data_IF_114207265037
#
_entry.id   IF_114207265037
#
_cell.length_a   1.000
_cell.length_b   1.000
_cell.length_c   1.000
_cell.angle_alpha   90.00
_cell.angle_beta   90.00
_cell.angle_gamma   90.00
#
_symmetry.space_group_name_H-M   'P 1'
#
loop_
_entity.id
_entity.type
_entity.pdbx_description
1 polymer ?
#
# COMPACT_ATOMS: atom_id res chain seq x y z
N UNK A 1 2.91 14.51 -4.80
CA UNK A 1 3.55 13.50 -4.01
C UNK A 1 3.30 12.19 -4.61
N UNK A 2 4.51 11.12 -4.61
CA UNK A 2 4.35 9.61 -4.80
C UNK A 2 5.05 9.09 -3.79
N UNK A 3 4.14 7.89 -3.51
CA UNK A 3 5.13 7.10 -3.15
C UNK A 3 5.74 5.85 -3.88
N UNK A 4 7.04 5.98 -3.60
CA UNK A 4 7.78 4.90 -4.67
C UNK A 4 8.24 5.91 -5.83
N UNK A 5 9.19 5.49 -6.71
CA UNK A 5 9.73 5.87 -8.01
C UNK A 5 9.15 5.53 -9.27
N UNK A 6 8.04 4.33 -8.48
CA UNK A 6 7.51 4.04 -9.68
C UNK A 6 6.54 4.40 -10.36
N UNK A 7 5.83 5.73 -9.85
CA UNK A 7 5.03 6.63 -10.47
C UNK A 7 5.25 7.94 -10.75
N UNK A 8 6.74 7.86 -10.79
CA UNK A 8 6.78 9.29 -11.38
C UNK A 8 8.10 9.02 -12.12
N UNK A 9 8.17 9.31 -13.41
CA UNK A 9 8.70 8.95 -14.39
C UNK A 9 10.29 9.88 -14.73
N UNK A 10 11.30 9.72 -15.00
CA UNK A 10 12.25 10.71 -15.47
C UNK A 10 12.06 11.92 -16.19
N UNK A 11 11.37 11.96 -16.96
CA UNK A 11 10.54 13.30 -17.79
C UNK A 11 10.04 14.24 -16.36
N UNK A 12 9.04 13.71 -15.80
CA UNK A 12 8.30 14.14 -14.44
C UNK A 12 9.79 15.09 -13.56
N UNK A 13 10.25 13.95 -13.48
CA UNK A 13 11.40 14.55 -12.37
C UNK A 13 12.39 15.57 -12.73
N UNK A 14 12.50 15.64 -14.20
CA UNK A 14 13.57 16.51 -14.93
C UNK A 14 12.69 17.96 -15.07
N UNK A 15 11.19 17.46 -15.39
CA UNK A 15 10.24 19.06 -15.51
C UNK A 15 10.39 19.34 -14.43
N UNK A 16 10.37 18.87 -13.38
CA UNK A 16 10.40 19.51 -11.52
C UNK A 16 11.91 20.39 -11.38
N UNK A 17 12.57 19.57 -11.95
CA UNK A 17 14.29 20.73 -11.83
C UNK A 17 14.19 21.96 -13.13
N UNK A 18 13.84 21.73 -14.00
CA UNK A 18 13.36 22.46 -15.07
C UNK A 18 12.82 23.73 -14.03
N UNK A 19 11.49 23.18 -13.71
CA UNK A 19 10.91 24.28 -12.82
C UNK A 19 11.72 24.82 -11.50
N UNK A 20 12.73 24.89 -10.88
CA UNK A 20 13.64 25.38 -10.16
C UNK A 20 13.10 24.21 -8.85
N UNK A 21 12.50 23.21 -8.78
CA UNK A 21 12.27 22.69 -7.40
C UNK A 21 13.12 21.62 -7.38
N UNK A 22 13.63 21.82 -5.69
CA UNK A 22 14.65 20.67 -5.45
C UNK A 22 13.75 19.51 -5.08
N UNK A 23 14.21 18.16 -5.25
CA UNK A 23 13.24 16.95 -5.55
C UNK A 23 14.22 16.11 -4.93
N UNK A 24 13.18 15.85 -3.48
CA UNK A 24 13.71 14.35 -2.59
C UNK A 24 12.88 13.25 -3.02
N UNK A 25 13.67 12.14 -2.91
CA UNK A 25 12.59 10.89 -2.91
C UNK A 25 12.79 10.09 -1.92
N UNK A 26 11.94 9.66 -1.03
CA UNK A 26 11.74 9.05 -0.07
C UNK A 26 11.08 7.46 -0.62
N UNK A 27 11.97 6.26 -0.54
CA UNK A 27 11.37 5.51 -0.77
C UNK A 27 12.05 3.69 -0.33
N UNK A 28 11.84 2.80 -0.43
CA UNK A 28 11.62 1.60 0.55
C UNK A 28 11.93 0.20 -1.17
N UNK A 29 11.57 0.64 -2.03
CA UNK A 29 11.93 0.04 -2.97
C UNK A 29 13.18 -0.62 -3.51
N UNK A 30 13.66 -1.88 -3.63
CA UNK A 30 14.90 -2.24 -4.23
C UNK A 30 15.15 -1.10 -5.17
N UNK A 31 17.05 -1.01 -5.06
CA UNK A 31 17.90 -0.06 -6.04
C UNK A 31 17.43 -0.18 -6.93
N UNK A 32 16.95 0.42 -8.30
CA UNK A 32 16.99 -0.17 -9.58
C UNK A 32 18.23 0.35 -10.38
N UNK A 33 18.80 -0.30 -11.56
CA UNK A 33 20.04 -0.29 -12.18
C UNK A 33 20.22 1.18 -12.23
N UNK A 34 19.54 2.24 -12.86
CA UNK A 34 19.52 3.35 -12.86
C UNK A 34 18.70 4.03 -11.41
N UNK A 35 19.68 4.67 -10.72
CA UNK A 35 18.89 5.26 -9.80
C UNK A 35 17.98 6.73 -9.77
N UNK A 36 17.31 6.90 -9.43
CA UNK A 36 16.42 8.25 -9.64
C UNK A 36 17.75 9.46 -9.63
N UNK A 37 17.17 10.27 -10.18
CA UNK A 37 18.34 11.85 -10.26
C UNK A 37 17.22 12.57 -9.95
N UNK A 38 17.12 12.44 -8.67
CA UNK A 38 16.75 13.34 -7.54
C UNK A 38 17.78 14.01 -6.93
N UNK A 39 17.29 15.82 -6.03
CA UNK A 39 18.59 16.45 -5.52
C UNK A 39 19.22 15.44 -4.32
N UNK A 40 18.20 14.48 -3.42
CA UNK A 40 18.32 13.93 -2.34
C UNK A 40 17.44 12.81 -2.83
N UNK A 41 18.07 11.11 -1.89
CA UNK A 41 17.64 10.19 -2.57
C UNK A 41 17.65 9.43 -0.95
N UNK A 42 16.16 9.23 -0.22
CA UNK A 42 16.20 8.07 1.34
C UNK A 42 15.43 7.36 1.11
N UNK A 43 16.37 6.02 0.50
CA UNK A 43 16.16 4.62 0.70
C UNK A 43 16.86 3.97 1.72
N UNK A 44 16.46 2.97 2.32
CA UNK A 44 17.57 2.74 3.26
C UNK A 44 18.31 1.39 2.72
N UNK A 45 17.82 1.33 1.61
CA UNK A 45 18.73 -0.50 0.48
C UNK A 45 19.68 0.33 0.07
N UNK A 46 20.09 1.66 -0.13
CA UNK A 46 21.57 2.09 -0.82
C UNK A 46 22.56 1.51 -0.12
N UNK A 47 23.22 1.39 -1.21
CA UNK A 47 24.60 0.59 -0.85
C UNK A 47 25.23 1.42 0.11
N UNK A 48 25.17 2.52 0.09
CA UNK A 48 26.12 3.09 1.47
C UNK A 48 25.46 3.88 2.26
N UNK A 49 24.00 3.43 2.30
CA UNK A 49 23.38 3.84 3.86
C UNK A 49 23.49 3.19 4.67
N UNK A 50 24.02 3.83 5.85
CA UNK A 50 24.62 3.76 6.82
C UNK A 50 23.62 2.68 8.18
N UNK A 51 21.99 3.14 7.62
CA UNK A 51 20.68 2.22 8.21
C UNK A 51 20.54 0.78 8.52
N UNK A 52 20.86 0.63 9.97
CA UNK A 52 21.36 -0.99 9.99
C UNK A 52 19.96 -2.03 9.70
N UNK A 53 18.56 -1.34 9.46
CA UNK A 53 17.60 -2.05 9.17
C UNK A 53 17.38 -1.43 7.78
N UNK A 54 16.73 -2.74 6.65
CA UNK A 54 16.95 -2.49 5.56
C UNK A 54 15.28 -2.75 4.91
N UNK A 55 14.31 -3.26 6.18
CA UNK A 55 13.12 -3.95 5.89
C UNK A 55 11.58 -2.87 6.49
N UNK A 56 12.05 -1.29 5.91
CA UNK A 56 11.38 -0.68 6.50
C UNK A 56 10.08 -0.23 5.16
N UNK A 57 9.29 -0.12 5.47
CA UNK A 57 8.34 0.08 4.03
C UNK A 57 8.24 2.06 4.29
N UNK A 58 7.88 2.51 3.19
CA UNK A 58 7.54 3.99 2.60
C UNK A 58 7.35 4.80 3.68
N UNK A 59 5.83 4.51 4.36
CA UNK A 59 5.52 5.36 5.61
C UNK A 59 6.61 5.36 6.71
N UNK A 60 7.22 4.23 7.37
CA UNK A 60 8.26 4.00 7.91
C UNK A 60 9.60 5.00 7.44
N UNK A 61 9.52 4.71 5.94
CA UNK A 61 11.25 5.67 5.91
C UNK A 61 10.50 6.96 6.16
N UNK A 62 9.09 7.44 5.79
CA UNK A 62 9.03 9.16 5.96
C UNK A 62 8.38 9.18 7.80
N UNK A 63 8.50 8.19 8.17
CA UNK A 63 8.21 8.33 9.59
C UNK A 63 9.61 9.27 10.24
N UNK A 64 10.88 7.84 10.11
CA UNK A 64 12.01 8.28 10.88
C UNK A 64 12.53 9.54 9.58
N UNK A 65 12.31 10.13 8.13
CA UNK A 65 12.56 11.68 7.94
C UNK A 65 11.99 12.59 8.70
N UNK A 66 10.56 12.71 9.17
CA UNK A 66 9.96 13.22 10.06
C UNK A 66 10.63 13.66 11.20
N UNK A 67 11.24 12.54 12.19
CA UNK A 67 11.55 12.58 13.76
C UNK A 67 13.41 13.42 13.09
N UNK A 68 13.90 12.76 11.84
CA UNK A 68 15.47 13.53 11.76
C UNK A 68 14.72 15.22 11.80
N UNK A 69 13.45 15.65 10.87
CA UNK A 69 13.30 16.94 10.36
C UNK A 69 13.12 17.71 12.07
N UNK A 70 12.42 16.63 12.63
CA UNK A 70 12.05 17.48 14.43
C UNK A 70 13.14 17.83 14.81
N UNK A 71 14.16 17.14 14.79
CA UNK A 71 15.39 17.06 15.80
C UNK A 71 15.97 18.19 14.78
N UNK A 72 16.40 18.83 13.56
CA UNK A 72 17.16 19.35 12.84
C UNK A 72 16.19 20.87 12.88
N UNK A 73 14.73 20.57 13.25
CA UNK A 73 13.99 22.46 13.30
C UNK A 73 14.21 22.53 15.35
N UNK A 74 14.94 21.73 16.07
CA UNK A 74 14.44 21.95 17.44
C UNK A 74 13.50 21.52 17.80
N UNK A 75 11.89 20.95 17.23
CA UNK A 75 10.94 20.11 17.88
C UNK A 75 11.60 18.74 18.65
N UNK A 76 10.33 18.54 19.51
CA UNK A 76 10.66 17.77 20.50
C UNK A 76 10.31 16.46 19.83
N UNK A 77 11.11 15.34 19.56
CA UNK A 77 11.24 14.10 18.77
C UNK A 77 9.86 13.54 19.23
N UNK A 78 9.59 13.68 20.29
CA UNK A 78 8.44 12.81 20.46
C UNK A 78 6.99 13.06 19.84
N UNK A 79 7.28 14.46 19.14
CA UNK A 79 5.58 14.69 18.91
C UNK A 79 5.35 14.48 17.32
N UNK A 80 6.92 13.67 17.09
CA UNK A 80 6.75 12.71 15.83
C UNK A 80 6.13 11.44 15.71
N UNK A 81 5.95 10.98 17.07
CA UNK A 81 5.36 9.50 17.37
C UNK A 81 3.91 9.47 17.02
N UNK A 82 2.87 10.77 17.01
CA UNK A 82 1.70 11.08 16.09
C UNK A 82 1.39 10.08 14.93
N UNK A 83 2.45 10.23 14.25
CA UNK A 83 2.71 9.20 12.81
C UNK A 83 3.05 7.59 13.29
N UNK A 84 3.59 7.17 14.25
CA UNK A 84 3.75 5.91 14.82
C UNK A 84 2.63 4.62 14.36
N UNK A 85 1.32 5.24 14.34
CA UNK A 85 0.01 4.71 14.01
C UNK A 85 -0.03 4.34 12.53
N UNK A 86 0.31 5.35 11.41
CA UNK A 86 0.49 5.49 10.44
C UNK A 86 1.83 4.54 9.81
N UNK A 87 2.68 4.31 10.28
CA UNK A 87 3.76 3.82 9.85
C UNK A 87 3.49 2.21 10.59
N UNK A 88 3.11 1.89 11.29
CA UNK A 88 2.49 0.45 12.19
C UNK A 88 1.47 -0.12 11.19
N UNK A 89 0.23 0.87 10.81
CA UNK A 89 -0.33 0.11 9.90
C UNK A 89 0.08 0.08 8.30
N UNK A 90 0.83 0.85 7.63
CA UNK A 90 1.51 0.72 6.79
C UNK A 90 2.57 -0.54 6.34
N UNK A 91 3.02 -1.01 7.18
CA UNK A 91 3.69 -1.31 7.34
C UNK A 91 3.40 -2.63 7.81
N UNK A 92 1.95 -3.21 7.81
CA UNK A 92 0.79 -4.12 7.62
C UNK A 92 0.42 -4.25 6.69
N UNK A 93 -0.11 -3.35 6.24
CA UNK A 93 -0.40 -3.35 4.86
C UNK A 93 0.38 -3.51 3.25
N UNK A 94 1.67 -3.08 3.54
CA UNK A 94 2.72 -3.67 2.67
C UNK A 94 3.00 -4.92 2.91
N UNK A 95 2.76 -5.63 3.60
CA UNK A 95 3.03 -7.18 3.90
C UNK A 95 4.55 -7.20 4.46
N UNK A 96 4.92 -6.25 5.23
CA UNK A 96 5.99 -6.68 4.94
C UNK A 96 6.77 -6.97 6.31
N UNK A 97 7.88 -7.55 6.23
CA UNK A 97 8.40 -8.67 7.62
C UNK A 97 8.08 -8.31 9.33
N UNK A 98 7.64 -8.47 10.07
CA UNK A 98 7.40 -8.30 11.39
C UNK A 98 8.81 -8.58 12.06
N UNK A 99 9.60 -8.20 11.48
CA UNK A 99 11.09 -8.66 12.30
C UNK A 99 11.98 -7.39 12.95
N UNK A 100 12.39 -7.01 13.76
CA UNK A 100 12.97 -6.32 14.12
C UNK A 100 12.45 -5.03 14.68
N UNK A 101 12.63 -3.68 14.03
CA UNK A 101 11.55 -2.50 14.19
C UNK A 101 10.79 -2.63 13.49
N UNK A 102 10.12 -2.85 12.31
CA UNK A 102 8.79 -3.29 11.95
C UNK A 102 8.19 -4.22 13.40
N UNK A 103 8.75 -4.83 13.62
CA UNK A 103 7.81 -5.31 15.20
C UNK A 103 7.18 -4.17 16.00
N UNK A 104 8.07 -3.43 16.24
CA UNK A 104 8.36 -2.39 17.28
C UNK A 104 7.16 -1.19 16.63
N UNK A 105 7.53 -0.89 15.49
CA UNK A 105 6.50 -0.18 15.00
C UNK A 105 4.95 -0.70 15.10
N UNK A 106 4.70 -2.29 14.30
CA UNK A 106 3.37 -2.46 14.10
C UNK A 106 2.72 -2.36 15.76
N UNK A 107 3.84 -2.65 16.75
CA UNK A 107 3.31 -3.24 17.96
C UNK A 107 2.38 -1.61 18.58
N UNK A 108 3.67 -1.15 18.35
CA UNK A 108 3.20 0.19 18.91
C UNK A 108 2.24 1.20 17.83
N UNK A 109 1.85 1.22 17.15
CA UNK A 109 1.19 1.98 15.82
C UNK A 109 -0.29 1.07 16.12
N UNK A 110 -0.16 -0.41 16.24
CA UNK A 110 -1.72 -1.01 16.30
C UNK A 110 -2.04 -0.91 17.69
N UNK A 111 -1.32 -0.40 18.95
CA UNK A 111 -2.08 -0.17 19.85
C UNK A 111 -2.67 1.42 19.77
N UNK A 112 -2.20 2.45 19.13
CA UNK A 112 -2.76 3.92 18.79
C UNK A 112 -3.72 3.91 17.71
N UNK A 113 -3.63 2.83 17.05
CA UNK A 113 -5.05 2.50 15.92
C UNK A 113 -5.89 2.29 16.85
N UNK A 114 -6.10 1.10 17.84
CA UNK A 114 -7.33 1.09 18.31
C UNK A 114 -7.93 2.36 19.29
N UNK A 115 -6.74 3.18 19.42
CA UNK A 115 -7.33 4.48 20.47
C UNK A 115 -7.31 5.48 19.61
N UNK A 116 -7.64 5.45 18.02
CA UNK A 116 -7.46 6.32 17.19
C UNK A 116 -8.24 7.73 16.84
N UNK A 117 -7.44 8.98 16.84
CA UNK A 117 -8.05 9.93 16.72
C UNK A 117 -8.48 10.75 15.16
N UNK A 118 -8.02 9.79 14.19
CA UNK A 118 -7.83 9.97 12.85
C UNK A 118 -9.68 9.51 12.72
N UNK A 119 -10.43 10.49 12.18
CA UNK A 119 -11.77 10.44 11.70
C UNK A 119 -12.13 9.57 10.73
N UNK A 120 -11.26 9.69 9.70
CA UNK A 120 -11.32 8.66 8.65
C UNK A 120 -11.03 7.12 8.77
N UNK A 121 -9.54 7.04 9.49
CA UNK A 121 -9.39 5.61 10.00
C UNK A 121 -10.78 5.27 10.93
N UNK A 122 -10.93 5.75 12.08
CA UNK A 122 -12.37 5.68 12.92
C UNK A 122 -13.35 5.23 11.99
N UNK A 123 -13.76 5.81 11.33
CA UNK A 123 -15.13 5.11 10.25
C UNK A 123 -15.00 4.39 9.12
N UNK A 124 -13.64 4.29 8.52
CA UNK A 124 -13.59 2.72 8.08
C UNK A 124 -13.34 1.92 8.83
N UNK A 125 -12.94 1.61 10.26
CA UNK A 125 -13.17 0.40 10.81
C UNK A 125 -14.72 0.08 11.52
N UNK A 126 -15.21 1.01 11.75
CA UNK A 126 -16.82 1.27 11.97
C UNK A 126 -17.60 0.59 10.64
N UNK A 127 -17.24 1.04 9.36
CA UNK A 127 -18.18 0.37 8.21
C UNK A 127 -17.21 -0.45 8.04
N UNK A 128 -16.35 -1.61 8.20
CA UNK A 128 -15.95 -2.58 8.38
C UNK A 128 -16.28 -3.95 9.23
N UNK A 129 -17.44 -3.16 10.12
CA UNK A 129 -18.21 -3.40 11.60
C UNK A 129 -17.06 -4.37 12.24
N UNK A 130 -15.69 -3.54 12.90
CA UNK A 130 -14.85 -4.04 13.58
C UNK A 130 -14.88 -3.04 14.96
N UNK A 131 -14.62 -3.07 15.73
CA UNK A 131 -14.59 -2.72 16.99
C UNK A 131 -13.29 -2.25 17.09
N UNK A 132 -13.65 -1.03 17.52
CA UNK A 132 -12.37 -0.10 18.30
C UNK A 132 -12.16 -0.70 19.24
N UNK A 133 -10.83 -1.17 19.94
CA UNK A 133 -10.07 -1.43 20.89
C UNK A 133 -9.71 -2.72 20.65
N UNK A 134 -9.87 -3.80 19.49
CA UNK A 134 -9.91 -5.10 19.54
C UNK A 134 -9.20 -5.28 17.74
N UNK A 135 -8.45 -4.12 17.40
CA UNK A 135 -7.97 -4.77 16.31
C UNK A 135 -6.50 -5.40 16.55
N UNK A 136 -6.68 -6.06 15.67
CA UNK A 136 -5.39 -6.67 15.52
C UNK A 136 -4.73 -6.93 14.11
N UNK A 137 -3.59 -7.15 13.60
CA UNK A 137 -2.65 -6.73 12.59
C UNK A 137 -3.20 -7.56 11.13
N UNK A 138 -4.03 -8.68 11.56
CA UNK A 138 -4.75 -9.32 10.57
C UNK A 138 -6.08 -8.51 9.99
N UNK A 139 -6.57 -7.45 10.70
CA UNK A 139 -7.63 -7.15 10.22
C UNK A 139 -7.24 -5.62 9.43
N UNK A 140 -6.10 -5.34 9.69
CA UNK A 140 -4.99 -4.01 9.10
C UNK A 140 -5.14 -4.98 7.44
N UNK A 141 -4.38 -5.92 7.74
CA UNK A 141 -3.77 -6.76 5.98
C UNK A 141 -5.45 -7.59 5.21
N UNK A 142 -6.45 -7.40 6.38
CA UNK A 142 -7.80 -8.53 5.54
C UNK A 142 -8.83 -8.03 5.70
N UNK A 143 -9.18 -6.81 5.71
CA UNK A 143 -10.35 -5.64 6.10
C UNK A 143 -10.11 -4.14 5.63
N UNK A 144 -9.47 -3.68 6.66
CA UNK A 144 -8.97 -2.16 6.33
C UNK A 144 -8.12 -1.79 4.92
N UNK A 145 -7.01 -2.41 5.26
CA UNK A 145 -5.92 -1.97 4.19
C UNK A 145 -6.69 -2.39 2.90
N UNK A 146 -7.55 -3.67 2.33
CA UNK A 146 -7.68 -3.67 1.05
C UNK A 146 -8.77 -2.61 0.77
N UNK A 147 -9.77 -2.17 1.21
CA UNK A 147 -10.60 -0.96 1.48
C UNK A 147 -9.84 0.12 0.74
N UNK A 148 -8.64 0.84 1.35
CA UNK A 148 -8.06 1.73 1.14
C UNK A 148 -6.92 1.30 -0.15
N UNK A 149 -6.70 0.19 -0.63
CA UNK A 149 -5.94 0.07 -1.69
C UNK A 149 -7.06 -0.02 -2.67
N UNK A 150 -8.59 -0.16 -3.11
CA UNK A 150 -9.35 -0.27 -3.98
C UNK A 150 -9.74 0.69 -4.52
N UNK A 151 -9.24 1.62 -4.21
CA UNK A 151 -9.59 3.27 -4.67
C UNK A 151 -8.41 3.50 -5.76
N UNK A 152 -6.83 2.87 -5.40
CA UNK A 152 -5.94 2.95 -6.25
C UNK A 152 -6.05 1.76 -7.98
N UNK A 153 -6.74 0.83 -7.14
CA UNK A 153 -7.27 0.00 -8.25
C UNK A 153 -8.34 0.01 -9.31
N UNK A 154 -9.26 0.46 -8.67
CA UNK A 154 -10.86 0.82 -9.37
C UNK A 154 -11.00 2.09 -9.68
N UNK A 155 -10.40 3.58 -9.15
CA UNK A 155 -10.69 4.47 -9.31
C UNK A 155 -9.60 5.59 -9.06
N UNK A 156 -9.06 5.98 -8.02
CA UNK A 156 -8.24 6.93 -7.62
C UNK A 156 -7.69 6.78 -6.28
N UNK A 157 -6.36 6.87 -5.81
CA UNK A 157 -6.01 6.97 -4.53
C UNK A 157 -6.41 8.12 -3.62
N UNK A 158 -6.36 9.29 -4.78
CA UNK A 158 -6.92 10.27 -3.75
C UNK A 158 -8.15 10.51 -2.85
N UNK A 159 -9.11 9.71 -3.12
CA UNK A 159 -10.48 8.94 -2.28
C UNK A 159 -10.07 8.96 -1.09
N UNK A 160 -9.26 7.67 -1.11
CA UNK A 160 -8.42 7.24 0.95
C UNK A 160 -7.52 8.17 1.09
N UNK A 161 -6.43 8.90 0.49
CA UNK A 161 -6.21 10.19 1.23
C UNK A 161 -7.13 11.04 1.47
N UNK A 162 -8.17 11.53 0.75
CA UNK A 162 -9.35 12.18 1.74
C UNK A 162 -9.63 12.08 2.51
N UNK A 163 -9.70 10.37 2.50
CA UNK A 163 -10.43 10.03 3.69
C UNK A 163 -10.09 10.24 5.37
N UNK A 164 -8.27 9.74 5.13
CA UNK A 164 -7.70 10.10 6.10
C UNK A 164 -7.19 11.13 6.41
N UNK A 165 -7.09 12.50 5.46
CA UNK A 165 -7.26 14.10 6.02
C UNK A 165 -8.47 14.58 6.41
N UNK A 166 -9.82 13.37 6.09
CA UNK A 166 -10.69 14.21 6.48
C UNK A 166 -11.15 14.50 8.05
N UNK A 167 -11.26 15.81 8.50
CA UNK A 167 -11.61 16.42 9.45
C UNK A 167 -12.99 16.74 10.45
N UNK A 168 -14.39 16.00 8.91
CA UNK A 168 -15.53 16.11 9.28
C UNK A 168 -15.85 14.73 9.14
N UNK A 169 -16.60 14.52 10.42
CA UNK A 169 -17.07 13.37 10.94
C UNK A 169 -18.31 12.64 9.31
N UNK A 170 -19.15 13.57 9.16
CA UNK A 170 -19.55 12.91 8.20
C UNK A 170 -19.43 12.89 6.59
N UNK A 171 -18.17 13.58 6.22
CA UNK A 171 -17.91 13.33 5.35
C UNK A 171 -16.66 12.18 5.27
N UNK A 172 -16.30 11.87 6.01
CA UNK A 172 -15.42 10.50 6.47
C UNK A 172 -16.07 9.50 6.59
N UNK A 173 -17.11 9.36 7.10
CA UNK A 173 -18.61 8.52 7.13
C UNK A 173 -18.83 8.00 5.82
N UNK A 174 -18.86 8.79 5.14
CA UNK A 174 -19.33 8.82 3.69
C UNK A 174 -17.87 8.15 2.95
N UNK A 175 -17.01 8.78 2.97
CA UNK A 175 -16.01 8.05 2.32
C UNK A 175 -15.33 6.82 2.65
N UNK A 176 -16.00 6.40 3.58
CA UNK A 176 -15.41 5.40 4.09
C UNK A 176 -16.39 4.15 3.63
N UNK A 177 -17.72 4.24 3.70
CA UNK A 177 -19.08 3.55 2.90
C UNK A 177 -18.54 3.63 1.59
N UNK A 178 -18.27 4.37 0.38
CA UNK A 178 -17.61 4.22 -0.66
C UNK A 178 -16.66 3.47 -0.63
N UNK A 179 -15.37 3.05 0.09
CA UNK A 179 -14.44 2.45 0.14
C UNK A 179 -14.40 1.13 0.54
N UNK A 180 -15.18 0.74 1.46
CA UNK A 180 -16.18 -0.44 1.74
C UNK A 180 -16.74 -1.14 0.44
N UNK A 181 -17.58 -0.40 -0.50
CA UNK A 181 -18.13 -0.57 -1.86
C UNK A 181 -17.42 -0.77 -2.63
N UNK A 182 -16.44 0.00 -3.17
CA UNK A 182 -15.22 -0.25 -4.24
C UNK A 182 -14.53 -1.88 -3.91
N UNK A 183 -14.33 -1.98 -2.51
CA UNK A 183 -13.59 -3.15 -2.23
C UNK A 183 -14.52 -4.69 -2.79
N UNK A 184 -15.76 -4.42 -1.65
CA UNK A 184 -16.44 -5.50 -2.53
C UNK A 184 -16.73 -5.71 -3.60
N UNK A 185 -17.18 -4.38 -4.79
CA UNK A 185 -16.86 -4.67 -6.20
C UNK A 185 -15.88 -5.63 -6.50
N UNK A 186 -14.32 -5.05 -6.03
CA UNK A 186 -13.13 -5.32 -7.07
C UNK A 186 -13.09 -6.75 -6.57
N UNK A 187 -13.82 -7.36 -5.07
CA UNK A 187 -14.18 -8.64 -4.59
C UNK A 187 -14.72 -9.83 -5.66
N UNK A 188 -15.87 -9.00 -5.90
CA UNK A 188 -17.04 -9.25 -6.92
C UNK A 188 -16.10 -10.00 -8.39
N UNK A 189 -15.58 -8.85 -8.71
CA UNK A 189 -14.87 -8.46 -10.45
C UNK A 189 -13.54 -9.68 -10.53
N UNK A 190 -13.05 -9.82 -8.98
CA UNK A 190 -11.51 -10.61 -9.01
C UNK A 190 -12.39 -12.13 -9.05
N UNK A 191 -13.59 -12.17 -8.56
CA UNK A 191 -13.95 -13.79 -8.30
C UNK A 191 -14.74 -13.89 -9.69
N UNK A 192 -15.44 -13.14 -10.74
CA UNK A 192 -15.49 -13.21 -11.92
C UNK A 192 -14.36 -13.87 -12.95
N UNK A 193 -13.48 -12.99 -12.84
CA UNK A 193 -12.15 -13.68 -13.53
C UNK A 193 -11.49 -14.36 -12.83
N UNK A 194 -11.47 -15.17 -11.76
CA UNK A 194 -11.12 -16.11 -11.29
C UNK A 194 -11.37 -17.30 -12.44
N UNK A 195 -13.27 -17.33 -12.20
CA UNK A 195 -13.97 -18.35 -13.25
C UNK A 195 -13.57 -18.63 -14.27
N UNK A 196 -13.31 -16.80 -15.12
CA UNK A 196 -13.41 -17.15 -16.23
C UNK A 196 -11.96 -17.42 -17.02
N UNK A 197 -11.33 -17.71 -15.61
CA UNK A 197 -9.57 -18.04 -15.60
C UNK A 197 -9.62 -19.49 -15.78
N UNK A 198 -10.48 -20.02 -15.50
CA UNK A 198 -10.60 -21.42 -14.85
C UNK A 198 -11.21 -21.91 -16.07
N UNK A 199 -12.20 -21.02 -16.78
CA UNK A 199 -12.83 -22.01 -17.83
C UNK A 199 -12.00 -22.24 -19.13
N UNK A 200 -11.24 -20.83 -19.57
CA UNK A 200 -10.29 -20.98 -20.35
C UNK A 200 -8.91 -21.26 -20.24
N UNK A 201 -8.73 -22.12 -19.63
CA UNK A 201 -7.88 -23.38 -18.61
C UNK A 201 -8.31 -25.18 -19.44
N UNK A 202 -9.32 -24.90 -18.81
CA UNK A 202 -10.37 -26.10 -18.89
C UNK A 202 -10.98 -26.31 -20.03
N UNK A 203 -11.37 -25.11 -21.37
CA UNK A 203 -11.46 -25.36 -22.92
C UNK A 203 -10.50 -25.28 -23.45
N UNK A 204 -9.18 -25.04 -23.08
CA UNK A 204 -7.73 -25.06 -24.01
C UNK A 204 -6.89 -26.98 -23.66
N UNK A 205 -7.63 -27.18 -22.36
CA UNK A 205 -6.60 -28.41 -21.69
C UNK A 205 -5.58 -27.84 -21.07
N UNK A 206 -5.27 -27.34 -20.24
CA UNK A 206 -4.02 -26.01 -20.08
C UNK A 206 -3.62 -27.02 -18.43
N UNK A 207 -4.34 -27.73 -17.88
CA UNK A 207 -4.39 -27.79 -16.77
C UNK A 207 -2.98 -29.19 -16.19
N UNK A 208 -2.30 -29.45 -16.70
CA UNK A 208 -0.84 -30.34 -17.00
C UNK A 208 -0.07 -29.04 -17.86
N UNK A 209 0.05 -27.74 -18.13
CA UNK A 209 0.72 -27.15 -18.50
C UNK A 209 1.53 -27.02 -17.49
N UNK A 210 3.10 -26.71 -17.44
CA UNK A 210 4.32 -26.53 -16.67
C UNK A 210 3.70 -24.96 -16.24
N UNK A 211 3.34 -23.96 -16.78
CA UNK A 211 3.04 -22.69 -16.70
C UNK A 211 2.02 -22.32 -17.57
N UNK A 212 0.77 -21.62 -16.39
CA UNK A 212 -0.37 -21.21 -16.72
C UNK A 212 -0.14 -19.67 -17.99
N UNK A 213 -0.51 -19.49 -18.72
CA UNK A 213 -0.90 -18.58 -19.63
C UNK A 213 -1.98 -18.19 -20.22
N UNK A 214 -2.85 -17.32 -19.46
CA UNK A 214 -4.22 -16.96 -19.45
C UNK A 214 -4.15 -15.19 -20.00
N UNK A 215 -5.16 -15.65 -21.12
CA UNK A 215 -5.63 -14.04 -21.22
C UNK A 215 -6.88 -14.13 -21.65
N UNK A 216 -7.26 -12.81 -20.73
CA UNK A 216 -8.44 -12.25 -20.36
C UNK A 216 -8.55 -11.04 -20.52
N UNK A 217 -9.41 -10.61 -21.63
CA UNK A 217 -9.48 -9.14 -22.31
C UNK A 217 -10.28 -8.66 -21.76
N UNK A 218 -11.34 -9.27 -21.04
CA UNK A 218 -12.50 -7.99 -20.27
C UNK A 218 -11.95 -8.21 -18.64
N UNK A 219 -10.71 -9.10 -18.10
CA UNK A 219 -10.56 -8.71 -16.62
C UNK A 219 -9.78 -7.43 -16.79
N UNK A 220 -10.00 -6.11 -15.54
CA UNK A 220 -9.09 -5.30 -15.74
C UNK A 220 -8.00 -5.28 -14.83
N UNK A 221 -6.74 -4.74 -15.39
CA UNK A 221 -5.34 -4.89 -15.69
C UNK A 221 -5.28 -4.84 -14.07
N UNK A 222 -5.50 -3.94 -13.13
CA UNK A 222 -4.98 -3.74 -11.94
C UNK A 222 -5.35 -5.13 -11.20
N UNK A 223 -6.42 -5.75 -11.55
CA UNK A 223 -6.91 -7.43 -11.21
C UNK A 223 -5.61 -8.32 -11.79
N UNK A 224 -5.21 -8.67 -12.50
CA UNK A 224 -4.68 -9.60 -13.42
C UNK A 224 -3.39 -10.30 -12.42
N UNK A 225 -2.81 -9.32 -11.19
CA UNK A 225 -1.95 -9.90 -10.49
C UNK A 225 -2.64 -10.78 -9.44
N UNK A 226 -3.72 -10.73 -8.81
CA UNK A 226 -4.41 -10.84 -8.00
C UNK A 226 -4.96 -12.46 -8.60
N UNK A 227 -5.55 -11.88 -9.92
CA UNK A 227 -6.29 -13.23 -10.52
C UNK A 227 -4.95 -14.56 -11.26
N UNK A 228 -3.98 -13.96 -11.20
CA UNK A 228 -2.39 -15.35 -11.67
C UNK A 228 -2.34 -15.72 -9.99
N UNK A 229 -2.15 -14.87 -8.80
CA UNK A 229 -1.92 -15.38 -7.72
C UNK A 229 -3.24 -16.57 -7.24
N UNK A 230 -4.17 -16.56 -7.72
CA UNK A 230 -5.63 -17.56 -7.09
C UNK A 230 -5.12 -18.29 -7.96
N UNK A 231 -5.13 -18.37 -9.23
CA UNK A 231 -4.73 -19.63 -10.13
C UNK A 231 -3.66 -20.62 -9.88
N UNK A 232 -2.43 -19.91 -9.45
CA UNK A 232 -1.27 -20.03 -8.96
C UNK A 232 -1.39 -21.18 -7.68
N UNK A 233 -2.06 -20.72 -6.86
CA UNK A 233 -2.50 -21.31 -5.74
C UNK A 233 -3.68 -22.67 -5.94
N UNK A 234 -4.45 -22.57 -7.27
CA UNK A 234 -5.16 -23.76 -7.24
C UNK A 234 -4.72 -24.78 -8.12
N UNK A 235 -3.86 -24.49 -8.44
CA UNK A 235 -2.84 -25.54 -10.03
C UNK A 235 -1.52 -25.65 -9.54
N UNK A 236 -1.50 -25.50 -8.38
CA UNK A 236 -0.66 -25.46 -7.85
C UNK A 236 1.13 -24.92 -9.05
N UNK A 237 1.29 -24.20 -9.96
CA UNK A 237 1.86 -24.25 -11.18
C UNK A 237 1.93 -22.17 -11.26
N UNK A 238 2.78 -21.81 -12.05
CA UNK A 238 3.04 -20.45 -12.38
C UNK A 238 2.01 -20.25 -13.13
N UNK A 239 1.35 -19.19 -13.04
CA UNK A 239 0.60 -18.51 -13.09
C UNK A 239 0.57 -16.65 -13.76
N UNK A 240 0.30 -16.56 -15.53
CA UNK A 240 0.29 -15.06 -15.93
C UNK A 240 -1.04 -15.14 -16.26
N UNK A 241 -1.54 -14.05 -16.21
CA UNK A 241 -2.86 -13.15 -16.99
C UNK A 241 -2.07 -12.39 -17.36
N UNK A 242 -2.81 -12.38 -18.77
CA UNK A 242 -2.58 -11.15 -19.92
C UNK A 242 -4.53 -10.83 -20.07
N UNK A 243 -4.34 -9.35 -20.18
CA UNK A 243 -5.07 -8.73 -19.98
C UNK A 243 -5.28 -7.33 -21.22
#
# INVERSE_FOLDING_TARGET
YTEGITNITKEDMMYAKEMGMTVIVTDHHDIPKEPAQADAVVNPKQSDCPYPFKGLCGAAVAFKFVQLLYEQMGIPVEEADEFLENAGFATVGDVMDLQDENRILVKIGLKMLNHTKNLGMRALILQNQLQPGELKAHHIGFRIGPCLNASGRLDTAQRSLRLLLSEDALEAGTLAAELVSLNEERKNMTALAVEDAKRVISENGMEEDKVLVVFLPDCHESLAGIVAGRIREQYDRPALVLT
#
